data_IF_138388364111
#
_entry.id   IF_138388364111
#
_cell.length_a   1.000
_cell.length_b   1.000
_cell.length_c   1.000
_cell.angle_alpha   90.00
_cell.angle_beta   90.00
_cell.angle_gamma   90.00
#
_symmetry.space_group_name_H-M   'P 1'
#
loop_
_entity.id
_entity.type
_entity.pdbx_description
1 polymer ?
#
# COMPACT_ATOMS: atom_id res chain seq x y z
N UNK A 1 -1.29 12.88 -17.74
CA UNK A 1 -1.05 12.11 -15.97
C UNK A 1 0.13 11.85 -16.54
N UNK A 2 1.33 12.14 -15.62
CA UNK A 2 2.47 11.47 -15.85
C UNK A 2 2.92 10.43 -15.27
N UNK A 3 2.92 9.58 -15.28
CA UNK A 3 3.47 7.91 -14.40
C UNK A 3 4.40 7.87 -14.23
N UNK A 4 5.26 8.12 -12.76
CA UNK A 4 6.81 8.19 -12.36
C UNK A 4 7.30 7.44 -12.69
N UNK A 5 8.46 7.34 -13.55
CA UNK A 5 9.23 5.84 -13.49
C UNK A 5 9.44 5.34 -12.06
N UNK A 6 9.60 5.96 -10.93
CA UNK A 6 9.78 5.41 -9.49
C UNK A 6 8.59 4.42 -9.09
N UNK A 7 7.15 5.00 -9.60
CA UNK A 7 6.04 4.24 -9.23
C UNK A 7 6.39 3.11 -10.18
N UNK A 8 6.90 2.79 -11.12
CA UNK A 8 6.70 1.34 -12.09
C UNK A 8 7.67 0.53 -11.45
N UNK A 9 9.27 1.37 -11.31
CA UNK A 9 10.14 0.29 -10.31
C UNK A 9 9.21 -0.11 -8.76
N UNK A 10 8.74 0.59 -8.36
CA UNK A 10 8.18 0.27 -6.96
C UNK A 10 7.39 -0.95 -7.12
N UNK A 11 6.42 -0.85 -8.17
CA UNK A 11 5.20 -2.27 -8.53
C UNK A 11 6.51 -3.50 -8.88
N UNK A 12 7.24 -3.34 -9.30
CA UNK A 12 8.08 -4.38 -9.99
C UNK A 12 8.95 -4.84 -8.64
N UNK A 13 8.89 -4.00 -7.35
CA UNK A 13 9.54 -4.42 -6.47
C UNK A 13 8.35 -4.99 -5.30
N UNK A 14 7.27 -4.49 -5.66
CA UNK A 14 6.40 -5.34 -4.51
C UNK A 14 5.89 -6.10 -5.29
N UNK A 15 5.80 -6.84 -6.98
CA UNK A 15 5.60 -8.07 -7.42
C UNK A 15 6.68 -9.05 -6.97
N UNK A 16 7.89 -8.61 -6.60
CA UNK A 16 9.00 -9.57 -6.13
C UNK A 16 8.56 -10.09 -4.65
N UNK A 17 8.11 -8.89 -3.82
CA UNK A 17 7.90 -9.37 -2.65
C UNK A 17 6.71 -10.37 -2.51
N UNK A 18 5.69 -10.14 -2.77
CA UNK A 18 4.43 -10.96 -3.09
C UNK A 18 4.64 -12.61 -3.72
N UNK A 19 5.47 -12.80 -5.16
CA UNK A 19 6.11 -13.91 -5.36
C UNK A 19 6.82 -14.59 -4.26
N UNK A 20 7.20 -14.20 -3.92
CA UNK A 20 7.72 -15.00 -2.08
C UNK A 20 6.73 -15.54 -1.58
N UNK A 21 5.62 -14.71 -1.34
CA UNK A 21 4.60 -15.37 -0.55
C UNK A 21 3.70 -16.82 -0.96
N UNK A 22 3.95 -17.83 0.61
CA UNK A 22 3.33 -19.14 0.67
C UNK A 22 1.84 -19.10 -0.26
N UNK A 23 1.11 -18.07 -0.07
CA UNK A 23 -0.57 -17.58 -0.58
C UNK A 23 -0.28 -18.13 -1.90
N UNK A 24 -1.72 -18.65 -2.57
CA UNK A 24 -1.97 -18.28 -3.73
C UNK A 24 -2.35 -16.56 -3.95
N UNK A 25 -3.11 -16.28 -2.94
CA UNK A 25 -3.41 -15.27 -3.39
C UNK A 25 -2.20 -13.95 -3.91
N UNK A 26 -1.14 -14.12 -3.25
CA UNK A 26 0.06 -13.48 -2.73
C UNK A 26 0.58 -13.56 -4.28
N UNK A 27 0.65 -14.62 -4.70
CA UNK A 27 1.18 -15.05 -6.15
C UNK A 27 0.28 -14.46 -6.92
N UNK A 28 -0.85 -14.52 -6.93
CA UNK A 28 -2.18 -13.85 -8.05
C UNK A 28 -1.95 -12.34 -7.79
N UNK A 29 -1.49 -11.51 -6.99
CA UNK A 29 -1.35 -10.48 -6.52
C UNK A 29 0.00 -10.31 -7.25
N UNK A 30 1.14 -10.69 -7.32
CA UNK A 30 2.32 -10.74 -7.51
C UNK A 30 2.25 -10.69 -9.49
N UNK A 31 1.13 -11.35 -10.24
CA UNK A 31 1.24 -11.37 -11.48
C UNK A 31 0.43 -9.84 -12.01
N UNK A 32 -0.85 -9.81 -11.05
CA UNK A 32 -1.17 -8.55 -11.62
C UNK A 32 -0.46 -7.11 -11.25
N UNK A 33 0.11 -7.21 -9.84
CA UNK A 33 1.12 -6.26 -10.39
C UNK A 33 2.21 -6.02 -10.88
N UNK A 34 2.98 -7.31 -11.90
CA UNK A 34 3.67 -6.75 -12.62
C UNK A 34 2.94 -6.57 -14.03
N UNK A 35 1.98 -7.19 -14.21
CA UNK A 35 1.63 -6.85 -15.58
C UNK A 35 0.97 -5.68 -16.02
N UNK A 36 0.50 -4.75 -14.88
CA UNK A 36 0.25 -3.36 -14.43
C UNK A 36 1.11 -2.45 -14.74
N UNK A 37 3.01 -2.72 -14.12
CA UNK A 37 3.71 -2.18 -14.34
C UNK A 37 4.22 -2.22 -15.52
N UNK A 38 4.29 -3.53 -16.53
CA UNK A 38 4.26 -3.74 -17.88
C UNK A 38 3.67 -2.80 -18.69
N UNK A 39 1.66 -3.05 -18.87
CA UNK A 39 1.23 -2.33 -19.14
C UNK A 39 1.45 0.10 -18.83
N UNK A 40 1.96 0.47 -18.21
CA UNK A 40 1.94 1.40 -16.99
C UNK A 40 3.22 2.00 -18.33
N UNK A 41 4.36 0.65 -18.23
CA UNK A 41 5.70 0.99 -19.03
C UNK A 41 5.31 1.69 -20.62
N UNK A 42 4.84 0.80 -20.88
CA UNK A 42 3.92 0.62 -22.72
C UNK A 42 3.21 2.30 -22.87
N UNK A 43 2.29 2.40 -21.77
CA UNK A 43 1.65 3.64 -22.32
C UNK A 43 2.32 4.46 -21.58
N UNK A 44 3.13 5.21 -20.63
CA UNK A 44 4.45 5.95 -20.16
C UNK A 44 5.44 5.87 -21.60
N UNK A 45 6.45 5.45 -22.22
CA UNK A 45 6.74 5.22 -23.22
C UNK A 45 5.76 5.84 -24.26
N UNK A 46 4.62 5.27 -24.60
CA UNK A 46 3.65 5.51 -25.87
C UNK A 46 3.67 7.72 -25.51
N UNK A 47 3.19 8.19 -24.61
CA UNK A 47 2.58 8.99 -24.19
C UNK A 47 4.27 10.23 -24.25
N UNK A 48 5.36 9.50 -23.71
CA UNK A 48 6.90 10.60 -24.01
C UNK A 48 7.57 10.43 -24.92
N UNK A 49 7.64 9.52 -25.61
CA UNK A 49 8.68 9.41 -26.81
C UNK A 49 8.01 9.09 -28.16
N UNK A 50 6.67 8.66 -27.70
CA UNK A 50 5.95 8.67 -29.18
C UNK A 50 4.84 10.03 -29.55
N UNK A 51 4.42 9.94 -29.00
CA UNK A 51 3.14 11.27 -29.31
C UNK A 51 3.85 12.95 -28.58
N UNK A 52 4.62 12.79 -27.85
CA UNK A 52 5.22 13.87 -27.37
C UNK A 52 6.21 14.33 -28.95
N UNK A 53 7.24 13.31 -29.26
CA UNK A 53 7.78 13.73 -29.84
C UNK A 53 7.43 13.75 -31.97
N UNK A 54 6.27 13.75 -31.82
CA UNK A 54 5.07 13.81 -32.99
C UNK A 54 5.07 12.46 -33.94
N UNK A 55 5.59 11.52 -33.20
CA UNK A 55 5.49 10.51 -34.06
C UNK A 55 4.32 9.27 -34.61
N UNK A 56 3.69 9.75 -33.55
CA UNK A 56 2.07 9.50 -33.68
C UNK A 56 1.64 10.44 -32.94
N UNK A 57 0.10 10.83 -33.71
CA UNK A 57 -0.94 11.72 -33.08
C UNK A 57 -1.32 11.49 -32.35
N UNK A 58 -2.27 12.20 -31.30
CA UNK A 58 -2.86 12.30 -30.01
C UNK A 58 -4.06 11.18 -30.27
N UNK A 59 -4.85 11.45 -30.56
CA UNK A 59 -5.96 10.50 -31.07
C UNK A 59 -6.02 9.04 -31.82
N UNK A 60 -4.85 8.77 -32.42
CA UNK A 60 -4.68 7.78 -33.05
C UNK A 60 -3.76 7.01 -31.75
N UNK A 61 -3.08 7.69 -31.02
CA UNK A 61 -2.72 7.18 -30.00
C UNK A 61 -3.47 6.73 -29.02
N UNK A 62 -4.82 7.11 -28.12
CA UNK A 62 -5.10 7.38 -27.65
C UNK A 62 -6.38 5.45 -27.82
N UNK A 63 -6.88 5.79 -28.95
CA UNK A 63 -7.44 4.12 -29.56
C UNK A 63 -6.08 3.71 -29.42
N UNK A 64 -5.21 3.38 -29.57
CA UNK A 64 -3.84 2.02 -29.79
C UNK A 64 -3.88 1.84 -28.07
N UNK A 65 -3.98 2.63 -27.24
CA UNK A 65 -3.69 2.24 -25.97
C UNK A 65 -4.89 1.57 -25.12
N UNK A 66 -5.92 1.79 -25.37
CA UNK A 66 -6.97 0.61 -25.25
C UNK A 66 -7.25 -0.73 -25.33
N UNK A 67 -5.79 -0.96 -26.36
CA UNK A 67 -5.99 -2.76 -26.21
C UNK A 67 -4.70 -2.66 -26.54
N UNK A 68 -4.36 -4.13 -25.32
CA UNK A 68 -2.78 -4.21 -24.38
C UNK A 68 -1.84 -4.83 -25.96
N UNK A 69 -2.35 -5.55 -26.19
CA UNK A 69 -2.26 -6.22 -27.75
C UNK A 69 -1.89 -5.18 -29.10
N UNK A 70 -2.80 -4.31 -29.24
CA UNK A 70 -2.11 -3.26 -29.94
C UNK A 70 -1.34 -2.11 -29.19
N UNK A 71 -1.03 -1.62 -27.84
CA UNK A 71 -0.03 -1.12 -27.30
C UNK A 71 1.31 -1.81 -27.66
N UNK A 72 1.32 -2.60 -27.10
CA UNK A 72 2.64 -3.57 -27.22
C UNK A 72 2.93 -3.60 -28.55
N UNK A 73 2.31 -4.63 -29.76
CA UNK A 73 3.04 -4.12 -30.94
C UNK A 73 3.13 -2.79 -31.37
N UNK A 74 2.72 -1.71 -31.09
CA UNK A 74 3.25 -0.31 -31.03
C UNK A 74 4.19 0.14 -30.67
N UNK A 75 4.41 -0.16 -29.25
CA UNK A 75 5.62 0.19 -29.14
C UNK A 75 6.71 -0.78 -29.46
N UNK A 76 6.43 -1.72 -29.49
CA UNK A 76 7.83 -3.09 -29.78
C UNK A 76 8.05 -2.66 -31.63
N UNK A 77 7.54 -1.95 -31.98
CA UNK A 77 7.67 -1.16 -33.46
C UNK A 77 8.78 -0.44 -33.49
N UNK A 78 8.34 0.96 -32.36
CA UNK A 78 9.63 1.83 -32.51
C UNK A 78 10.13 1.97 -31.27
N UNK A 79 10.16 0.90 -29.91
CA UNK A 79 11.37 1.10 -29.12
C UNK A 79 12.30 0.12 -29.59
N UNK A 80 12.43 -0.61 -30.39
CA UNK A 80 13.58 -1.93 -30.56
C UNK A 80 13.76 -2.37 -29.54
N UNK A 81 12.52 -2.92 -29.07
CA UNK A 81 12.78 -3.96 -27.60
C UNK A 81 12.85 -5.68 -27.93
N UNK A 82 14.10 -5.98 -27.24
CA UNK A 82 14.83 -7.34 -27.45
C UNK A 82 13.81 -8.78 -26.86
N UNK A 83 12.85 -8.20 -26.46
CA UNK A 83 12.07 -9.20 -25.44
C UNK A 83 10.73 -9.97 -26.92
N UNK A 84 10.77 -11.13 -27.06
CA UNK A 84 9.33 -11.77 -27.67
C UNK A 84 8.27 -10.95 -27.35
N UNK A 85 7.49 -10.31 -28.56
CA UNK A 85 6.12 -9.61 -27.76
C UNK A 85 4.95 -10.69 -27.22
N UNK A 86 4.91 -11.92 -28.41
CA UNK A 86 3.99 -12.93 -28.10
C UNK A 86 4.46 -13.37 -26.11
N UNK A 87 5.53 -13.38 -25.31
CA UNK A 87 5.73 -14.14 -24.22
C UNK A 87 4.67 -13.00 -23.58
N UNK A 88 5.72 -12.00 -23.50
CA UNK A 88 4.53 -10.81 -23.12
C UNK A 88 3.12 -10.80 -22.73
N UNK A 89 2.40 -10.77 -24.20
CA UNK A 89 1.42 -11.23 -24.44
C UNK A 89 0.66 -12.58 -23.46
N UNK A 90 1.52 -13.11 -23.85
CA UNK A 90 0.85 -14.79 -22.61
C UNK A 90 0.85 -14.63 -21.51
N UNK A 91 1.68 -13.80 -20.90
CA UNK A 91 1.75 -13.14 -19.50
C UNK A 91 0.30 -12.51 -19.34
N UNK A 92 0.03 -11.26 -19.98
CA UNK A 92 -1.15 -10.51 -20.12
C UNK A 92 -2.25 -11.71 -20.10
N UNK A 93 -2.38 -12.47 -21.06
CA UNK A 93 -3.75 -13.18 -21.09
C UNK A 93 -3.98 -14.07 -19.51
N UNK A 94 -2.65 -14.23 -19.17
CA UNK A 94 -2.68 -15.63 -18.19
C UNK A 94 -3.33 -14.38 -16.81
N UNK A 95 -2.71 -13.25 -16.63
CA UNK A 95 -3.33 -12.50 -16.39
C UNK A 95 -5.22 -12.44 -16.41
N UNK A 96 -5.56 -11.96 -17.21
CA UNK A 96 -6.69 -11.94 -17.42
C UNK A 96 -7.52 -13.09 -17.39
N UNK A 97 -7.14 -14.40 -17.32
CA UNK A 97 -7.31 -15.35 -16.90
C UNK A 97 -7.72 -15.75 -15.48
N UNK A 98 -6.69 -15.28 -14.44
CA UNK A 98 -6.74 -14.70 -13.24
C UNK A 98 -7.57 -14.18 -12.59
N UNK A 99 -8.62 -13.16 -13.75
CA UNK A 99 -9.73 -12.28 -13.04
C UNK A 99 -10.93 -12.89 -13.35
N UNK A 100 -10.85 -13.82 -14.47
CA UNK A 100 -12.11 -14.34 -15.16
C UNK A 100 -12.94 -15.39 -14.58
N UNK A 101 -11.99 -16.55 -14.07
CA UNK A 101 -11.88 -17.57 -13.84
C UNK A 101 -11.86 -17.71 -12.12
N UNK A 102 -13.24 -17.95 -11.99
CA UNK A 102 -13.03 -18.03 -10.62
C UNK A 102 -12.26 -19.67 -10.09
N UNK A 103 -11.46 -20.18 -11.08
CA UNK A 103 -10.88 -21.18 -10.87
C UNK A 103 -9.43 -21.17 -10.29
N UNK A 104 -9.17 -22.39 -9.19
CA UNK A 104 -7.61 -22.13 -8.23
C UNK A 104 -6.50 -22.56 -9.08
N UNK A 105 -6.70 -21.34 -9.94
CA UNK A 105 -5.32 -21.72 -11.07
C UNK A 105 -4.29 -21.09 -9.91
N UNK A 106 -3.31 -21.77 -9.38
CA UNK A 106 -1.93 -21.35 -8.98
C UNK A 106 -0.79 -20.96 -9.96
N UNK A 107 -0.55 -19.35 -9.72
CA UNK A 107 0.67 -18.69 -11.11
C UNK A 107 1.92 -19.58 -10.27
N UNK A 108 3.04 -20.44 -11.17
CA UNK A 108 3.71 -21.05 -10.66
C UNK A 108 5.12 -20.07 -10.70
N UNK A 109 5.84 -20.03 -9.09
CA UNK A 109 6.71 -19.50 -9.11
C UNK A 109 7.58 -19.12 -10.25
N UNK A 110 8.30 -20.04 -10.91
CA UNK A 110 8.98 -19.61 -12.27
C UNK A 110 8.73 -18.80 -13.29
N UNK A 111 6.72 -19.23 -13.71
CA UNK A 111 6.60 -18.00 -14.53
C UNK A 111 6.50 -16.74 -13.83
N UNK A 112 6.25 -16.49 -12.50
CA UNK A 112 6.18 -15.09 -12.33
C UNK A 112 7.77 -14.59 -12.14
N UNK A 113 8.45 -15.14 -11.59
CA UNK A 113 10.00 -14.83 -11.78
C UNK A 113 10.62 -14.60 -13.33
N UNK A 114 10.21 -15.23 -14.21
CA UNK A 114 10.57 -14.86 -15.73
C UNK A 114 10.05 -13.54 -16.15
N UNK A 115 8.44 -13.40 -15.51
CA UNK A 115 7.86 -12.21 -15.91
C UNK A 115 8.36 -10.61 -15.19
N UNK A 116 8.85 -11.37 -14.21
CA UNK A 116 9.34 -9.89 -13.64
C UNK A 116 10.72 -9.69 -14.62
N UNK A 117 11.46 -10.91 -14.37
CA UNK A 117 12.64 -10.48 -15.09
C UNK A 117 12.76 -9.64 -16.46
N UNK A 118 11.78 -10.44 -17.00
CA UNK A 118 10.82 -9.46 -18.57
C UNK A 118 10.53 -7.80 -17.91
N UNK A 119 9.61 -7.68 -17.21
CA UNK A 119 9.41 -6.42 -16.89
C UNK A 119 10.77 -5.41 -16.23
N UNK A 120 11.73 -5.58 -16.05
CA UNK A 120 12.88 -5.33 -15.73
C UNK A 120 13.67 -5.25 -17.11
N UNK A 121 14.12 -5.68 -17.91
CA UNK A 121 14.59 -6.07 -18.98
C UNK A 121 13.79 -4.30 -19.52
N UNK A 122 12.33 -4.42 -19.81
CA UNK A 122 11.63 -3.77 -20.77
C UNK A 122 11.86 -2.88 -20.14
N UNK A 123 11.94 -2.15 -18.75
CA UNK A 123 12.43 -1.52 -18.00
C UNK A 123 14.11 -0.23 -18.38
N UNK A 124 14.71 -1.28 -18.89
CA UNK A 124 15.85 -0.83 -19.00
C UNK A 124 15.88 -0.55 -20.62
N UNK A 125 15.14 -1.26 -21.65
CA UNK A 125 14.98 -0.70 -22.59
C UNK A 125 13.86 0.15 -23.26
N UNK A 126 12.78 0.52 -22.37
CA UNK A 126 12.37 1.84 -23.14
C UNK A 126 12.81 2.69 -22.26
N UNK A 127 13.30 2.83 -20.89
CA UNK A 127 14.01 3.99 -20.26
C UNK A 127 14.87 4.09 -19.60
N UNK A 128 15.57 3.39 -20.36
CA UNK A 128 17.28 3.10 -19.60
C UNK A 128 17.66 3.12 -18.61
N UNK A 129 16.56 2.69 -17.75
CA UNK A 129 17.02 2.34 -16.23
C UNK A 129 17.39 0.86 -16.12
N UNK A 130 18.48 0.56 -15.96
CA UNK A 130 18.78 -0.67 -15.78
C UNK A 130 19.62 -0.61 -14.29
N UNK A 131 19.29 -1.85 -13.56
CA UNK A 131 19.68 -2.28 -12.18
C UNK A 131 20.42 -3.33 -11.99
N UNK A 132 21.56 -3.12 -10.91
CA UNK A 132 22.48 -4.68 -10.83
C UNK A 132 21.05 -5.33 -10.39
N UNK A 133 21.81 -6.81 -9.79
CA UNK A 133 21.23 -7.81 -9.03
C UNK A 133 21.10 -6.98 -8.01
N UNK A 134 22.33 -6.65 -7.24
CA UNK A 134 22.20 -6.11 -5.90
C UNK A 134 21.59 -5.16 -5.63
N UNK A 135 21.09 -4.29 -6.78
CA UNK A 135 20.62 -2.60 -6.75
C UNK A 135 18.96 -3.01 -6.90
N UNK A 136 18.69 -4.27 -7.44
CA UNK A 136 17.39 -4.89 -7.48
C UNK A 136 16.74 -5.11 -6.20
N UNK A 137 18.10 -6.23 -5.63
CA UNK A 137 17.81 -6.73 -4.50
C UNK A 137 17.36 -5.74 -3.44
N UNK A 138 18.23 -4.29 -2.86
CA UNK A 138 18.40 -3.60 -2.08
C UNK A 138 16.71 -2.65 -2.26
N UNK A 139 16.59 -2.59 -3.23
CA UNK A 139 15.19 -2.00 -3.70
C UNK A 139 13.72 -2.84 -3.23
N UNK A 140 14.15 -4.11 -3.24
CA UNK A 140 12.83 -5.25 -3.10
C UNK A 140 13.26 -4.65 -1.67
N UNK A 141 14.21 -4.95 -0.97
CA UNK A 141 14.42 -5.26 0.52
C UNK A 141 13.59 -3.86 1.57
N UNK A 142 13.86 -2.75 0.81
CA UNK A 142 13.32 -1.67 1.26
C UNK A 142 11.45 -1.58 1.05
N UNK A 143 11.34 -2.14 -0.17
CA UNK A 143 9.82 -2.61 -0.52
C UNK A 143 9.18 -3.29 1.09
N UNK A 144 9.93 -5.02 0.78
CA UNK A 144 9.41 -5.59 2.25
C UNK A 144 9.70 -4.78 3.22
N UNK A 145 10.42 -4.11 3.62
CA UNK A 145 10.49 -3.50 5.11
C UNK A 145 9.44 -2.36 5.21
N UNK A 146 8.92 -1.86 4.12
CA UNK A 146 7.72 -0.83 3.82
C UNK A 146 6.69 -1.54 4.37
N UNK A 147 6.23 -2.85 3.56
CA UNK A 147 4.80 -3.38 3.44
C UNK A 147 5.01 -3.94 4.95
N UNK A 148 6.17 -5.09 5.56
CA UNK A 148 6.35 -5.83 6.96
C UNK A 148 6.14 -4.36 7.66
N UNK A 149 6.45 -3.24 8.09
CA UNK A 149 6.28 -2.27 8.68
C UNK A 149 4.88 -2.11 8.89
N UNK A 150 4.15 -2.16 7.66
CA UNK A 150 2.76 -1.54 7.68
C UNK A 150 1.93 -2.84 7.91
N UNK A 151 2.57 -4.14 8.28
CA UNK A 151 2.27 -5.23 9.00
C UNK A 151 2.43 -5.61 10.36
N UNK A 152 3.29 -4.87 10.52
CA UNK A 152 3.48 -4.77 12.44
C UNK A 152 2.38 -3.62 12.18
N UNK A 153 2.07 -3.00 11.70
CA UNK A 153 0.66 -1.64 12.12
C UNK A 153 -0.11 -2.04 12.68
N UNK A 154 -0.58 -2.25 14.31
CA UNK A 154 -1.54 -3.33 14.71
C UNK A 154 -2.58 -2.69 14.14
N UNK A 155 -3.97 -3.61 13.08
CA UNK A 155 -5.22 -3.43 13.04
C UNK A 155 -5.37 -3.32 14.35
N UNK A 156 -6.31 -1.61 14.09
CA UNK A 156 -7.29 -1.43 14.97
C UNK A 156 -8.58 -0.79 14.99
N UNK A 157 -9.28 -1.67 15.30
CA UNK A 157 -10.93 -1.47 14.89
C UNK A 157 -11.78 -0.81 16.12
N UNK A 158 -13.03 0.13 16.03
CA UNK A 158 -13.44 0.86 16.86
C UNK A 158 -14.68 0.65 16.88
N UNK A 159 -15.23 -0.01 17.66
CA UNK A 159 -16.74 -0.45 18.01
C UNK A 159 -17.65 0.50 18.84
N UNK A 160 -18.50 1.33 18.78
CA UNK A 160 -19.33 2.23 19.39
C UNK A 160 -19.88 0.98 20.69
N UNK A 161 -20.00 1.36 21.99
CA UNK A 161 -20.59 0.94 22.84
C UNK A 161 -21.86 1.52 23.32
N UNK A 162 -22.20 2.22 23.35
CA UNK A 162 -23.42 3.63 23.94
C UNK A 162 -23.18 4.96 22.78
N UNK A 163 -23.84 5.64 23.45
CA UNK A 163 -23.56 7.53 23.14
C UNK A 163 -23.03 8.02 23.14
N UNK A 164 -22.20 7.78 24.26
CA UNK A 164 -21.01 8.22 25.10
C UNK A 164 -19.54 7.55 25.68
N UNK A 165 -19.63 6.35 24.60
CA UNK A 165 -18.51 5.31 25.16
C UNK A 165 -18.25 4.37 23.95
N UNK A 166 -16.86 4.23 23.71
CA UNK A 166 -16.57 3.14 22.97
C UNK A 166 -15.86 2.33 23.15
N UNK A 167 -15.34 1.01 22.32
CA UNK A 167 -14.46 -0.29 22.65
C UNK A 167 -13.39 -0.41 21.59
N UNK A 168 -12.02 -0.03 22.09
CA UNK A 168 -11.11 -0.70 20.85
C UNK A 168 -10.83 -1.81 20.82
N UNK A 169 -11.09 -2.32 19.67
CA UNK A 169 -10.64 -3.61 19.05
C UNK A 169 -9.30 -3.96 18.30
N UNK A 170 -8.34 -4.56 19.14
CA UNK A 170 -7.30 -4.76 18.56
C UNK A 170 -6.73 -6.22 19.06
N UNK A 171 -6.08 -7.19 17.77
CA UNK A 171 -5.41 -8.40 17.86
C UNK A 171 -4.10 -7.96 19.05
N UNK A 172 -3.81 -6.95 19.29
CA UNK A 172 -2.40 -6.61 20.52
C UNK A 172 -3.05 -6.89 21.83
N UNK A 173 -2.57 -8.08 22.10
CA UNK A 173 -2.66 -8.36 24.01
C UNK A 173 -2.33 -7.47 24.82
N UNK A 174 -1.12 -6.76 24.49
CA UNK A 174 -0.56 -5.87 25.33
C UNK A 174 -0.28 -4.16 25.08
N UNK A 175 -1.21 -3.22 24.79
CA UNK A 175 -1.16 -1.86 24.42
C UNK A 175 -0.35 -1.37 25.68
N UNK A 176 0.99 -0.09 24.84
CA UNK A 176 1.19 0.50 25.97
C UNK A 176 0.34 1.44 26.59
N UNK A 177 0.48 2.07 27.84
CA UNK A 177 -1.13 2.78 28.62
C UNK A 177 -0.96 4.23 27.51
N UNK A 178 0.30 4.44 27.04
CA UNK A 178 -0.14 5.97 26.36
C UNK A 178 -0.58 5.67 25.04
N UNK A 179 -0.26 4.82 24.31
CA UNK A 179 -1.04 4.55 23.08
C UNK A 179 -2.45 3.79 22.95
N UNK A 180 -2.55 3.45 23.81
CA UNK A 180 -4.52 3.05 24.64
C UNK A 180 -4.83 3.96 25.10
N UNK A 181 -4.05 4.96 25.53
CA UNK A 181 -5.24 6.55 25.98
C UNK A 181 -5.30 7.14 24.28
N UNK A 182 -4.17 7.40 23.80
CA UNK A 182 -4.46 8.19 22.36
C UNK A 182 -5.18 7.22 21.43
N UNK A 183 -5.25 5.91 21.11
CA UNK A 183 -6.34 5.49 20.04
C UNK A 183 -7.78 5.68 20.87
N UNK A 184 -7.82 5.62 22.25
CA UNK A 184 -9.45 5.64 22.80
C UNK A 184 -9.36 6.96 22.68
N UNK A 185 -9.09 7.97 22.28
CA UNK A 185 -9.19 9.52 22.04
C UNK A 185 -9.31 10.02 20.53
N UNK A 186 -8.43 9.16 19.78
CA UNK A 186 -8.86 9.40 18.42
C UNK A 186 -10.46 8.30 18.21
N UNK A 187 -10.43 7.28 18.72
CA UNK A 187 -11.82 6.23 18.46
C UNK A 187 -13.18 7.63 18.65
N UNK A 188 -13.45 8.19 19.41
CA UNK A 188 -13.91 9.02 20.16
C UNK A 188 -14.22 9.98 18.99
N UNK A 189 -13.23 10.64 18.14
CA UNK A 189 -12.93 11.41 17.64
C UNK A 189 -13.87 11.07 15.91
N UNK A 190 -12.93 9.70 16.21
CA UNK A 190 -13.99 8.84 14.49
C UNK A 190 -15.40 8.43 14.76
N UNK A 191 -16.08 8.01 15.74
CA UNK A 191 -16.84 7.23 15.81
C UNK A 191 -17.70 8.54 16.26
N UNK A 192 -17.51 9.08 17.11
CA UNK A 192 -18.58 9.97 18.17
C UNK A 192 -18.50 11.65 17.38
N UNK A 193 -17.50 11.57 16.91
CA UNK A 193 -17.12 13.21 16.28
C UNK A 193 -17.24 14.25 17.08
N UNK A 194 -16.59 13.53 18.18
CA UNK A 194 -16.31 14.29 19.76
C UNK A 194 -14.85 14.10 20.35
N UNK A 195 -14.93 14.94 21.66
CA UNK A 195 -13.36 14.44 22.48
C UNK A 195 -13.86 14.02 23.73
N UNK A 196 -13.68 12.86 24.11
CA UNK A 196 -14.14 12.17 25.59
C UNK A 196 -14.33 13.46 26.83
N UNK A 197 -14.73 12.97 27.67
CA UNK A 197 -14.32 13.30 29.25
C UNK A 197 -13.52 12.54 30.10
N UNK A 198 -12.56 13.23 30.78
CA UNK A 198 -11.99 11.79 31.73
C UNK A 198 -12.44 10.81 32.28
N UNK A 199 -13.53 10.60 32.81
CA UNK A 199 -14.73 9.44 32.95
C UNK A 199 -15.35 8.91 32.11
N UNK A 200 -15.47 9.31 30.42
CA UNK A 200 -15.85 8.23 29.33
C UNK A 200 -14.59 7.88 28.77
N UNK A 201 -13.63 8.48 29.14
CA UNK A 201 -12.04 7.98 28.46
C UNK A 201 -11.26 6.30 29.38
N UNK A 202 -11.99 6.76 30.76
CA UNK A 202 -11.67 5.46 31.84
C UNK A 202 -12.63 4.52 31.45
N UNK A 203 -14.09 4.68 31.52
CA UNK A 203 -14.60 3.61 31.00
C UNK A 203 -14.85 3.06 29.75
N UNK A 204 -14.42 3.79 28.79
CA UNK A 204 -13.95 3.29 27.10
C UNK A 204 -12.92 2.62 27.44
N UNK A 205 -11.64 2.59 27.96
CA UNK A 205 -10.95 1.45 28.26
C UNK A 205 -10.85 0.84 29.20
N UNK A 206 -11.99 0.44 29.62
CA UNK A 206 -11.86 -0.52 30.55
C UNK A 206 -13.09 -1.36 29.55
N UNK A 207 -13.81 -1.10 28.97
CA UNK A 207 -14.59 -1.76 27.97
C UNK A 207 -14.12 -2.52 26.86
N UNK A 208 -12.78 -1.57 26.62
CA UNK A 208 -11.83 -2.19 25.69
C UNK A 208 -10.49 -3.32 26.49
N UNK A 209 -10.65 -3.88 27.96
CA UNK A 209 -9.92 -4.28 28.53
C UNK A 209 -8.92 -4.04 28.78
N UNK A 210 -8.56 -2.48 28.31
CA UNK A 210 -7.19 -1.43 28.88
C UNK A 210 -7.49 -1.08 29.75
N UNK A 211 -7.94 -1.36 31.26
CA UNK A 211 -8.22 -0.39 32.65
C UNK A 211 -6.61 0.20 33.16
N UNK A 212 -6.45 1.49 33.17
CA UNK A 212 -5.11 2.00 33.61
C UNK A 212 -5.65 2.36 34.78
N UNK A 213 -5.32 1.64 36.10
CA UNK A 213 -5.21 1.81 37.45
C UNK A 213 -4.37 1.72 37.91
N UNK A 214 -4.30 2.85 38.85
CA UNK A 214 -5.25 3.94 40.00
C UNK A 214 -5.92 4.84 38.69
N UNK A 215 -7.02 5.57 38.86
CA UNK A 215 -7.06 7.04 38.31
C UNK A 215 -5.88 7.76 38.42
N UNK A 216 -5.56 8.09 39.07
CA UNK A 216 -4.37 9.00 39.38
C UNK A 216 -2.90 8.63 38.36
N UNK A 217 -2.48 7.51 38.03
CA UNK A 217 -1.97 6.91 37.01
C UNK A 217 -2.82 7.59 35.45
N UNK A 218 -3.51 7.35 35.44
CA UNK A 218 -4.43 7.86 34.05
C UNK A 218 -4.22 9.74 33.91
N UNK A 219 -4.57 9.96 35.02
CA UNK A 219 -4.70 11.50 34.92
C UNK A 219 -2.95 11.92 34.78
N UNK A 220 -2.23 11.39 35.14
CA UNK A 220 -0.96 11.48 35.20
C UNK A 220 0.14 11.01 33.92
N UNK A 221 -0.59 10.06 33.04
CA UNK A 221 -0.17 9.38 31.73
C UNK A 221 -0.87 10.82 30.50
N UNK A 222 -1.92 11.49 31.24
CA UNK A 222 -2.17 12.35 30.29
C UNK A 222 -1.48 14.04 29.75
N UNK A 223 -1.25 14.38 31.43
CA UNK A 223 -0.22 14.93 31.68
C UNK A 223 0.80 14.86 31.29
N UNK A 224 2.10 13.89 30.76
CA UNK A 224 3.05 13.77 30.16
C UNK A 224 2.40 13.74 28.41
N UNK A 225 1.31 13.26 28.45
CA UNK A 225 0.89 13.34 26.42
C UNK A 225 0.70 15.02 26.20
N UNK A 226 0.34 15.47 27.46
CA UNK A 226 0.26 17.19 27.23
C UNK A 226 1.84 17.36 27.20
N UNK A 227 2.32 17.44 27.99
CA UNK A 227 3.66 18.15 28.56
C UNK A 227 4.55 17.66 27.32
N UNK A 228 4.25 16.24 26.54
CA UNK A 228 5.28 15.94 24.98
C UNK A 228 4.33 16.93 23.74
N UNK A 229 3.31 17.62 23.82
CA UNK A 229 2.85 18.24 23.01
C UNK A 229 2.13 17.18 22.04
N UNK A 230 1.61 15.80 22.76
CA UNK A 230 0.95 14.85 21.99
C UNK A 230 -0.98 15.14 22.09
N UNK A 231 -1.20 15.60 23.03
CA UNK A 231 -2.08 16.20 23.35
C UNK A 231 -2.46 17.60 23.66
N UNK A 232 -3.70 17.70 23.43
CA UNK A 232 -4.03 19.31 22.97
C UNK A 232 -3.87 20.42 24.80
N UNK A 233 -3.47 21.21 25.13
CA UNK A 233 -3.78 22.30 26.23
C UNK A 233 -5.63 22.10 26.27
N UNK A 234 -6.16 21.77 27.50
CA UNK A 234 -7.22 21.86 28.19
C UNK A 234 -8.52 21.17 27.67
N UNK A 235 -8.14 20.37 26.38
CA UNK A 235 -8.80 19.32 25.76
C UNK A 235 -8.29 17.96 25.87
N UNK A 236 -9.08 17.00 25.61
CA UNK A 236 -8.75 15.92 26.02
C UNK A 236 -8.43 15.22 24.06
N UNK A 237 -7.81 16.33 22.99
CA UNK A 237 -7.95 15.86 21.61
C UNK A 237 -6.53 15.60 21.53
N UNK A 238 -5.86 15.09 20.60
CA UNK A 238 -4.97 14.33 19.90
C UNK A 238 -4.56 15.67 19.07
N UNK A 239 -3.42 16.28 19.24
CA UNK A 239 -2.61 17.12 18.06
C UNK A 239 -2.07 16.30 17.20
N UNK A 240 -1.95 17.15 15.78
CA UNK A 240 -1.52 16.63 14.31
C UNK A 240 -0.29 15.71 14.19
N UNK A 241 0.33 15.77 15.03
CA UNK A 241 1.96 15.36 15.25
C UNK A 241 1.53 14.13 16.12
N UNK A 242 0.43 13.94 17.20
CA UNK A 242 0.04 12.43 17.70
C UNK A 242 -0.81 11.86 16.54
N UNK A 243 -1.57 11.88 15.96
CA UNK A 243 -2.60 11.08 14.60
C UNK A 243 -1.72 10.94 13.74
N UNK A 244 -0.69 11.53 13.43
CA UNK A 244 0.59 11.30 12.35
C UNK A 244 1.30 9.76 13.01
N UNK A 245 1.79 10.10 14.35
CA UNK A 245 2.00 8.98 15.08
C UNK A 245 1.65 7.57 14.87
N UNK A 246 0.36 7.80 15.68
CA UNK A 246 -0.61 6.53 15.72
C UNK A 246 -0.78 6.15 14.40
N UNK A 247 -1.31 7.01 12.89
CA UNK A 247 -1.02 6.33 12.00
C UNK A 247 0.09 5.32 11.64
N UNK A 248 1.54 5.98 11.64
CA UNK A 248 2.24 4.77 11.70
C UNK A 248 3.18 3.92 12.24
N UNK A 249 1.99 3.81 13.30
CA UNK A 249 2.50 2.65 14.47
C UNK A 249 1.10 1.86 14.16
N UNK A 250 -0.13 2.23 13.88
CA UNK A 250 -1.62 1.66 13.81
C UNK A 250 -2.05 1.40 12.47
N UNK A 251 -2.60 1.11 12.26
CA UNK A 251 -3.81 0.70 11.20
C UNK A 251 -5.07 1.23 11.76
N UNK A 252 -5.37 2.79 11.50
CA UNK A 252 -6.38 3.22 12.52
C UNK A 252 -7.46 3.59 11.27
N UNK A 253 -8.71 3.42 11.02
CA UNK A 253 -9.55 3.97 10.07
C UNK A 253 -9.20 5.33 10.37
N UNK A 254 -9.61 6.25 9.16
CA UNK A 254 -9.23 7.51 8.47
C UNK A 254 -10.38 8.22 8.38
N UNK A 255 -10.81 8.81 8.37
CA UNK A 255 -12.19 9.78 7.75
C UNK A 255 -12.42 9.80 6.68
#
# INVERSE_FOLDING_TARGET
>A
MTIAIDDIIEQICISSVLMESRTLSGKRLSMIVVDNAVEFMLKAYGDTQLVSKGIIGRQDWERKKDSFKQLLDYVSLHAKISLNSQDILDYHNLRNGLYHEALPFSVETPKLKDYIGKAQTLLAELFGKSFTEREWKHRIDKVRLGLTAKQEAKLVEYGKVDDNHIKIVTESQSLKDIDAICLTVHGYDIVLGRTPMLDELEASLGFSGLSIRPRDKLTNQIAQLRARGLMNKGEYSLSSGARKKLAKKFFVPQE
#
